data_IF_731536187059
#
_entry.id   IF_731536187059
#
_cell.length_a   1.000
_cell.length_b   1.000
_cell.length_c   1.000
_cell.angle_alpha   90.00
_cell.angle_beta   90.00
_cell.angle_gamma   90.00
#
_symmetry.space_group_name_H-M   'P 1'
#
loop_
_entity.id
_entity.type
_entity.pdbx_description
1 polymer ?
#
# COMPACT_ATOMS: atom_id res chain seq x y z
N UNK A 1 -44.70 50.44 -11.37
CA UNK A 1 -43.69 50.60 -11.28
C UNK A 1 -43.45 50.29 -9.66
N UNK A 2 -42.17 49.50 -9.54
CA UNK A 2 -41.53 48.98 -8.64
C UNK A 2 -42.01 47.43 -8.26
N UNK A 3 -41.50 46.37 -8.86
CA UNK A 3 -40.90 45.00 -8.36
C UNK A 3 -39.88 45.24 -7.57
N UNK A 4 -39.70 45.27 -6.19
CA UNK A 4 -38.57 44.71 -5.78
C UNK A 4 -38.73 44.28 -4.28
N UNK A 5 -38.41 42.83 -4.14
CA UNK A 5 -37.94 42.55 -3.09
C UNK A 5 -37.63 40.47 -3.35
N UNK A 6 -36.45 40.35 -4.14
CA UNK A 6 -35.58 39.98 -3.12
C UNK A 6 -35.62 38.23 -3.05
N UNK A 7 -35.35 37.10 -3.73
CA UNK A 7 -33.89 37.28 -3.99
C UNK A 7 -33.80 36.65 -2.80
N UNK A 8 -34.50 36.11 -1.91
CA UNK A 8 -34.21 34.92 0.06
C UNK A 8 -34.34 33.85 -0.56
N UNK A 9 -35.36 33.09 -1.57
CA UNK A 9 -35.56 31.60 -1.43
C UNK A 9 -33.95 31.04 -2.45
N UNK A 10 -33.03 31.90 -2.61
CA UNK A 10 -31.92 31.10 -3.16
C UNK A 10 -30.87 30.81 -1.88
N UNK A 11 -31.48 30.78 -0.48
CA UNK A 11 -30.43 30.47 0.50
C UNK A 11 -31.27 29.08 1.55
N UNK A 12 -32.33 28.67 0.68
CA UNK A 12 -32.95 27.29 0.74
C UNK A 12 -32.26 26.48 -0.15
N UNK A 13 -30.94 26.56 -0.91
CA UNK A 13 -30.23 25.70 -1.10
C UNK A 13 -28.68 25.56 -0.30
N UNK A 14 -28.56 25.73 1.18
CA UNK A 14 -27.93 25.44 2.05
C UNK A 14 -27.86 24.38 2.71
N UNK A 15 -29.20 23.24 2.66
CA UNK A 15 -29.68 21.94 3.47
C UNK A 15 -29.31 21.01 2.55
N UNK A 16 -29.33 21.33 1.34
CA UNK A 16 -29.04 19.69 0.20
C UNK A 16 -27.83 19.39 -0.16
N UNK A 17 -26.65 20.51 -0.04
CA UNK A 17 -25.59 20.56 -0.61
C UNK A 17 -24.33 19.99 0.76
N UNK A 18 -24.00 20.25 1.37
CA UNK A 18 -23.62 19.82 2.79
C UNK A 18 -23.26 18.19 3.01
N UNK A 19 -24.27 17.50 3.13
CA UNK A 19 -24.31 15.84 3.49
C UNK A 19 -23.89 15.06 2.26
N UNK A 20 -23.13 15.15 1.03
CA UNK A 20 -22.27 14.80 0.41
C UNK A 20 -20.93 14.66 0.80
N UNK A 21 -20.32 15.27 1.53
CA UNK A 21 -18.64 15.03 1.66
C UNK A 21 -18.52 14.12 2.73
N UNK A 22 -19.60 13.08 2.48
CA UNK A 22 -19.14 11.46 2.82
C UNK A 22 -17.84 11.10 1.90
N UNK A 23 -16.85 11.74 2.42
CA UNK A 23 -15.59 10.71 2.40
C UNK A 23 -14.93 10.74 3.60
N UNK A 24 -15.53 10.20 4.47
CA UNK A 24 -14.57 9.24 5.47
C UNK A 24 -13.61 8.18 5.31
N UNK A 25 -12.47 8.68 4.91
CA UNK A 25 -11.34 7.60 4.72
C UNK A 25 -11.18 7.36 6.28
N UNK A 26 -11.43 6.33 6.43
CA UNK A 26 -11.69 5.41 7.36
C UNK A 26 -9.86 4.60 7.09
N UNK A 27 -9.06 4.99 7.81
CA UNK A 27 -7.57 4.42 8.03
C UNK A 27 -7.30 3.79 8.88
N UNK A 28 -8.02 2.57 8.93
CA UNK A 28 -7.88 1.44 10.18
C UNK A 28 -6.06 1.17 9.90
N UNK A 29 -5.97 1.96 10.53
CA UNK A 29 -4.16 1.35 11.18
C UNK A 29 -4.32 0.04 12.21
N UNK A 30 -5.39 -0.75 11.94
CA UNK A 30 -5.39 -1.83 12.76
C UNK A 30 -4.08 -2.82 13.06
N UNK A 31 -3.31 -2.52 13.92
CA UNK A 31 -2.40 -4.00 14.39
C UNK A 31 -1.21 -3.96 13.95
N UNK A 32 -0.15 -3.06 15.13
CA UNK A 32 1.19 -2.62 15.19
C UNK A 32 1.83 -4.01 15.84
N UNK A 33 1.08 -5.20 16.08
CA UNK A 33 1.47 -6.07 16.55
C UNK A 33 1.42 -7.07 16.00
N UNK A 34 2.06 -7.19 14.82
CA UNK A 34 1.85 -8.50 13.75
C UNK A 34 3.44 -8.59 12.87
N UNK A 35 4.26 -8.00 13.27
CA UNK A 35 5.60 -7.57 12.08
C UNK A 35 6.26 -8.92 12.81
N UNK A 36 6.27 -9.77 13.90
CA UNK A 36 7.42 -10.55 14.01
C UNK A 36 6.72 -11.77 13.70
N UNK A 37 5.81 -12.76 13.46
CA UNK A 37 5.07 -13.79 12.52
C UNK A 37 5.24 -13.69 11.48
N UNK A 38 5.45 -12.97 10.65
CA UNK A 38 4.90 -12.72 8.96
C UNK A 38 6.26 -13.19 8.05
N UNK A 39 7.40 -13.00 8.57
CA UNK A 39 8.64 -13.50 7.59
C UNK A 39 8.98 -14.76 7.36
N UNK A 40 7.78 -15.99 7.81
CA UNK A 40 8.37 -17.26 7.73
C UNK A 40 7.47 -17.58 6.37
N UNK A 41 6.71 -16.78 5.80
CA UNK A 41 5.39 -16.90 4.40
C UNK A 41 5.90 -15.97 3.25
N UNK A 42 6.85 -15.40 3.66
CA UNK A 42 7.35 -14.67 2.47
C UNK A 42 8.66 -14.84 1.93
N UNK A 43 8.94 -15.57 0.81
CA UNK A 43 10.42 -16.06 0.62
C UNK A 43 11.39 -15.07 0.22
N UNK A 44 10.52 -13.75 -0.34
CA UNK A 44 11.37 -12.87 -0.87
C UNK A 44 11.07 -11.75 -0.14
N UNK A 45 12.35 -11.20 0.66
CA UNK A 45 12.27 -9.80 1.69
C UNK A 45 12.92 -8.45 0.92
N UNK A 46 12.61 -7.44 0.82
CA UNK A 46 13.35 -6.53 -0.42
C UNK A 46 13.11 -5.23 0.48
N UNK A 47 14.49 -4.77 0.70
CA UNK A 47 14.99 -3.50 1.57
C UNK A 47 15.08 -2.24 0.50
N UNK A 48 13.71 -1.20 1.11
CA UNK A 48 13.66 -0.41 0.04
C UNK A 48 14.00 0.82 0.32
N UNK A 49 15.23 1.51 -0.38
CA UNK A 49 15.05 2.96 0.19
C UNK A 49 14.43 4.38 -0.59
N UNK A 50 13.98 4.95 0.22
CA UNK A 50 13.41 6.00 -0.12
C UNK A 50 11.73 5.92 -0.40
N UNK A 51 11.20 4.90 0.48
CA UNK A 51 9.60 4.67 1.68
C UNK A 51 9.22 5.30 2.85
N UNK A 52 9.25 6.84 2.64
CA UNK A 52 9.46 7.25 3.75
C UNK A 52 7.47 8.02 4.30
N UNK A 53 6.83 7.83 3.26
CA UNK A 53 5.06 7.59 3.12
C UNK A 53 4.16 6.50 3.43
N UNK A 54 3.20 6.64 3.81
CA UNK A 54 2.37 5.35 4.14
C UNK A 54 1.78 5.43 2.54
N UNK A 55 1.46 6.74 2.06
CA UNK A 55 1.01 6.58 0.50
C UNK A 55 2.28 5.99 -0.18
N UNK A 56 2.91 6.41 0.10
CA UNK A 56 4.60 5.71 -0.81
C UNK A 56 4.65 4.23 -1.00
N UNK A 57 4.28 3.57 0.22
CA UNK A 57 4.57 1.86 0.56
C UNK A 57 2.97 1.78 -0.33
N UNK A 58 1.86 2.05 0.17
CA UNK A 58 0.88 0.99 -0.78
C UNK A 58 1.04 1.52 -2.25
N UNK A 59 1.33 2.40 -2.67
CA UNK A 59 1.60 2.95 -3.93
C UNK A 59 2.51 1.74 -4.26
N UNK A 60 4.01 1.57 -4.24
CA UNK A 60 4.85 0.61 -4.27
C UNK A 60 4.02 -0.89 -3.90
N UNK A 61 3.45 -1.23 -2.92
CA UNK A 61 2.50 -2.44 -2.97
C UNK A 61 2.14 -2.80 -4.38
N UNK A 62 1.08 -1.86 -4.44
CA UNK A 62 0.45 -1.66 -5.76
C UNK A 62 1.06 -2.19 -7.15
N UNK A 63 2.14 -1.32 -7.25
CA UNK A 63 3.18 -1.72 -8.55
C UNK A 63 4.04 -2.80 -8.71
N UNK A 64 3.93 -3.40 -7.59
CA UNK A 64 5.00 -4.72 -7.24
C UNK A 64 3.86 -5.76 -7.37
N UNK A 65 2.32 -6.04 -6.97
CA UNK A 65 1.17 -6.92 -6.90
C UNK A 65 0.94 -7.01 -8.78
N UNK A 66 1.08 -5.66 -9.55
CA UNK A 66 1.06 -5.88 -10.82
C UNK A 66 1.71 -6.99 -11.32
N UNK A 67 2.73 -7.57 -11.08
CA UNK A 67 3.42 -8.63 -11.45
C UNK A 67 2.72 -9.90 -11.32
N UNK A 68 2.71 -10.58 -12.48
CA UNK A 68 2.06 -12.18 -12.73
C UNK A 68 1.96 -13.12 -11.81
N UNK A 69 3.39 -13.09 -11.26
CA UNK A 69 4.15 -14.09 -10.73
C UNK A 69 3.88 -14.09 -9.16
N UNK A 70 3.45 -12.72 -8.61
CA UNK A 70 2.95 -12.27 -7.24
C UNK A 70 1.78 -12.47 -6.93
N UNK A 71 1.59 -13.43 -5.95
CA UNK A 71 0.77 -13.46 -4.83
C UNK A 71 -0.31 -12.12 -4.00
N UNK A 72 0.65 -12.51 -3.35
CA UNK A 72 0.70 -10.66 -2.70
C UNK A 72 1.77 -10.37 -1.76
N UNK A 73 1.52 -8.55 -1.49
CA UNK A 73 2.66 -7.86 -1.30
C UNK A 73 2.47 -7.60 -0.24
N UNK A 74 3.35 -7.10 0.87
CA UNK A 74 3.02 -5.99 2.05
C UNK A 74 4.38 -5.59 2.23
N UNK A 75 4.10 -3.93 2.15
CA UNK A 75 5.49 -2.86 2.07
C UNK A 75 4.91 -2.27 3.57
N UNK A 76 5.99 -2.14 4.06
CA UNK A 76 6.03 -1.45 5.67
C UNK A 76 7.02 0.18 5.40
N UNK A 77 6.51 1.07 6.01
CA UNK A 77 7.59 2.27 5.92
C UNK A 77 7.76 2.39 7.25
N UNK A 78 7.85 1.61 7.99
CA UNK A 78 8.36 1.42 9.51
C UNK A 78 9.42 0.27 9.50
N UNK A 79 9.89 -0.47 8.42
CA UNK A 79 10.61 -1.34 8.48
C UNK A 79 11.92 -1.13 7.22
N UNK A 80 11.00 -0.45 6.33
CA UNK A 80 11.69 -0.06 4.97
C UNK A 80 11.58 -1.18 3.95
N UNK A 81 11.11 -2.13 3.95
CA UNK A 81 11.07 -3.57 3.69
C UNK A 81 9.18 -4.02 2.69
N UNK A 82 9.68 -4.37 1.98
CA UNK A 82 8.52 -4.72 0.91
C UNK A 82 8.60 -6.25 1.27
N UNK A 83 7.63 -7.18 1.45
CA UNK A 83 7.66 -8.65 1.69
C UNK A 83 6.79 -8.84 0.84
N UNK A 84 7.19 -10.17 -0.30
CA UNK A 84 6.54 -10.28 -1.60
C UNK A 84 6.42 -12.25 -1.51
N UNK A 85 5.18 -12.52 -1.68
CA UNK A 85 4.61 -14.13 -1.96
C UNK A 85 4.21 -14.27 -3.33
N UNK A 86 4.70 -15.21 -3.02
CA UNK A 86 5.24 -16.24 -5.01
C UNK A 86 4.04 -16.77 -5.82
N UNK A 87 3.33 -16.74 -6.13
CA UNK A 87 2.23 -17.62 -6.72
C UNK A 87 2.87 -19.14 -6.98
N UNK A 88 2.33 -20.49 -6.05
CA UNK A 88 2.82 -21.73 -6.69
C UNK A 88 2.96 -21.83 -8.13
N UNK A 89 3.88 -22.40 -8.50
CA UNK A 89 4.76 -22.84 -10.09
C UNK A 89 5.18 -21.65 -10.68
N UNK A 90 5.01 -20.36 -10.03
CA UNK A 90 6.13 -19.31 -10.46
C UNK A 90 7.04 -19.28 -10.05
N UNK A 91 8.53 -18.38 -10.59
CA UNK A 91 9.58 -17.98 -9.72
C UNK A 91 9.76 -16.87 -9.79
N UNK A 92 10.33 -15.58 -8.98
CA UNK A 92 10.60 -14.38 -9.70
C UNK A 92 11.95 -14.28 -9.23
N UNK A 93 12.53 -13.45 -10.12
CA UNK A 93 14.03 -13.44 -10.29
C UNK A 93 14.71 -12.10 -9.60
N UNK A 94 15.58 -11.61 -9.21
CA UNK A 94 15.95 -10.75 -8.33
C UNK A 94 15.88 -9.49 -8.99
N UNK A 95 16.49 -9.87 -9.87
CA UNK A 95 16.72 -9.03 -11.23
C UNK A 95 15.36 -8.42 -11.20
N UNK A 96 14.14 -9.40 -11.72
CA UNK A 96 12.81 -8.54 -12.25
C UNK A 96 12.49 -7.72 -11.31
N UNK A 97 12.49 -8.19 -9.89
CA UNK A 97 11.97 -7.16 -8.59
C UNK A 97 12.48 -5.75 -8.21
N UNK A 98 14.19 -6.07 -8.56
CA UNK A 98 14.93 -5.05 -8.54
C UNK A 98 14.71 -3.61 -9.65
N UNK A 99 14.49 -4.47 -10.84
CA UNK A 99 13.95 -3.77 -12.21
C UNK A 99 12.32 -3.28 -11.88
N UNK A 100 11.73 -4.09 -11.57
CA UNK A 100 10.48 -3.11 -11.47
C UNK A 100 10.08 -2.11 -10.18
N UNK A 101 11.14 -2.30 -9.09
CA UNK A 101 11.55 -1.17 -8.26
C UNK A 101 11.78 0.03 -8.25
N UNK A 102 13.00 -0.26 -9.61
CA UNK A 102 13.68 0.94 -9.85
C UNK A 102 12.99 1.77 -10.64
N UNK A 103 11.88 1.34 -12.07
CA UNK A 103 11.06 1.72 -12.55
C UNK A 103 10.04 2.44 -11.56
N UNK A 104 9.85 2.25 -10.13
CA UNK A 104 8.87 2.99 -9.66
C UNK A 104 9.59 4.04 -8.94
N UNK A 105 10.80 4.09 -9.23
CA UNK A 105 11.86 5.63 -8.97
C UNK A 105 12.19 5.25 -7.32
N UNK A 106 12.42 3.84 -6.83
CA UNK A 106 12.93 3.35 -5.43
C UNK A 106 14.11 2.65 -5.71
N UNK A 107 15.49 2.75 -4.83
CA UNK A 107 16.03 1.41 -4.83
C UNK A 107 15.96 0.47 -3.78
N UNK A 108 16.10 -0.67 -4.54
CA UNK A 108 16.07 -2.16 -3.74
C UNK A 108 17.83 -3.10 -3.97
N UNK A 109 17.13 -3.32 -2.56
CA UNK A 109 17.85 -4.47 -2.01
C UNK A 109 17.34 -5.60 -1.73
N UNK A 110 17.62 -6.92 -2.84
CA UNK A 110 16.79 -7.94 -2.43
C UNK A 110 17.22 -9.10 -1.80
N UNK A 111 16.57 -9.64 -0.90
CA UNK A 111 17.12 -10.81 0.45
C UNK A 111 15.76 -11.85 -0.13
N UNK A 112 16.10 -12.89 -0.27
CA UNK A 112 15.59 -14.32 -0.81
C UNK A 112 16.06 -14.80 1.01
N UNK A 113 15.00 -15.06 1.50
CA UNK A 113 15.03 -15.56 2.75
C UNK A 113 14.91 -17.15 1.86
N UNK A 114 15.15 -17.76 1.80
CA UNK A 114 15.19 -19.88 1.81
C UNK A 114 14.53 -20.00 3.48
N UNK A 115 13.82 -20.72 3.31
CA UNK A 115 13.33 -21.09 4.60
C UNK A 115 13.80 -22.01 5.47
N UNK A 116 15.05 -21.28 5.97
CA UNK A 116 15.70 -21.87 7.37
C UNK A 116 14.64 -22.52 8.59
N UNK A 117 14.35 -23.71 8.65
CA UNK A 117 13.87 -24.39 9.89
C UNK A 117 13.82 -23.67 11.20
N UNK A 118 13.19 -22.71 11.80
CA UNK A 118 13.27 -22.62 13.06
C UNK A 118 12.04 -23.55 13.64
N UNK A 119 12.72 -24.65 14.18
CA UNK A 119 12.95 -25.51 15.26
C UNK A 119 12.06 -25.23 16.11
N UNK A 120 11.21 -25.71 16.27
CA UNK A 120 10.39 -25.71 17.52
C UNK A 120 11.40 -26.72 19.07
N UNK A 121 11.64 -25.70 19.91
CA UNK A 121 12.26 -26.07 21.06
C UNK A 121 11.02 -25.41 22.47
#
# INVERSE_FOLDING_TARGET
>A
MKLKTKSIYTLLSFSLFYTILFASCNNNDTNKTQVKLADTNFPIVVQVKGMYCQICSKNLERYVSELNEVDSVYASTSDHKVRIKIKDGYELTKKKISDKISEAGYEAEVFIKHPENTTKE
#
